data_IF_839092330290
#
_entry.id   IF_839092330290
#
_cell.length_a   1.000
_cell.length_b   1.000
_cell.length_c   1.000
_cell.angle_alpha   90.00
_cell.angle_beta   90.00
_cell.angle_gamma   90.00
#
_symmetry.space_group_name_H-M   'P 1'
#
loop_
_entity.id
_entity.type
_entity.pdbx_description
1 polymer ?
#
# COMPACT_ATOMS: atom_id res chain seq x y z
N UNK A 1 -30.68 -68.70 2.29
CA UNK A 1 -29.49 -67.85 3.39
C UNK A 1 -30.14 -66.57 3.53
N UNK A 2 -30.81 -65.89 4.02
CA UNK A 2 -30.80 -65.59 5.48
C UNK A 2 -29.49 -64.77 5.79
N UNK A 3 -29.92 -62.75 5.64
CA UNK A 3 -29.84 -62.16 6.51
C UNK A 3 -27.66 -61.69 6.99
N UNK A 4 -28.20 -60.25 6.04
CA UNK A 4 -27.26 -59.39 7.09
C UNK A 4 -27.54 -58.07 6.26
N UNK A 5 -29.00 -57.31 6.70
CA UNK A 5 -28.55 -56.06 6.79
C UNK A 5 -27.40 -55.38 7.67
N UNK A 6 -26.71 -53.83 7.58
CA UNK A 6 -26.78 -52.97 8.39
C UNK A 6 -24.89 -53.03 8.33
N UNK A 7 -24.78 -51.65 8.79
CA UNK A 7 -23.03 -51.55 8.53
C UNK A 7 -22.69 -51.46 7.14
N UNK A 8 -22.67 -49.91 6.29
CA UNK A 8 -21.92 -48.79 6.77
C UNK A 8 -22.59 -48.03 6.71
N UNK A 9 -23.20 -47.12 7.01
CA UNK A 9 -23.34 -45.28 6.81
C UNK A 9 -21.97 -44.57 7.56
N UNK A 10 -21.11 -44.41 6.88
CA UNK A 10 -20.18 -43.38 7.14
C UNK A 10 -19.13 -43.39 5.86
N UNK A 11 -19.64 -42.73 4.95
CA UNK A 11 -18.66 -41.79 4.04
C UNK A 11 -19.33 -40.40 4.18
N UNK A 12 -18.83 -39.56 5.06
CA UNK A 12 -19.66 -38.41 5.17
C UNK A 12 -18.36 -37.74 5.09
N UNK A 13 -18.53 -36.92 3.98
CA UNK A 13 -17.49 -35.65 3.32
C UNK A 13 -16.63 -35.06 4.35
N UNK A 14 -14.87 -35.49 3.84
CA UNK A 14 -14.11 -35.08 4.30
C UNK A 14 -14.04 -33.96 3.65
N UNK A 15 -14.61 -32.95 3.42
CA UNK A 15 -13.69 -31.63 2.39
C UNK A 15 -12.20 -31.18 3.36
N UNK A 16 -11.39 -30.81 2.94
CA UNK A 16 -10.41 -30.10 3.40
C UNK A 16 -10.61 -28.73 2.61
N UNK A 17 -11.22 -28.06 3.59
CA UNK A 17 -11.65 -26.64 3.24
C UNK A 17 -10.12 -25.67 3.89
N UNK A 18 -8.93 -25.77 2.47
CA UNK A 18 -7.90 -24.91 2.26
C UNK A 18 -8.36 -23.42 2.49
N UNK A 19 -9.30 -22.82 3.02
CA UNK A 19 -9.81 -21.63 3.07
C UNK A 19 -7.85 -20.88 3.33
N UNK A 20 -7.44 -20.47 1.69
CA UNK A 20 -6.71 -19.60 1.56
C UNK A 20 -7.34 -18.32 1.11
N UNK A 21 -7.10 -17.59 2.44
CA UNK A 21 -7.50 -16.51 2.56
C UNK A 21 -7.18 -15.77 1.85
N UNK A 22 -7.60 -15.28 0.48
CA UNK A 22 -6.89 -13.47 -0.23
C UNK A 22 -7.92 -12.82 0.24
N UNK A 23 -6.99 -12.01 1.21
CA UNK A 23 -7.06 -10.99 1.86
C UNK A 23 -5.97 -10.02 1.73
N UNK A 24 -6.19 -9.46 0.76
CA UNK A 24 -5.11 -9.11 0.41
C UNK A 24 -5.32 -7.48 1.27
N UNK A 25 -3.78 -7.08 1.64
CA UNK A 25 -3.65 -5.98 2.30
C UNK A 25 -4.40 -4.88 3.13
N UNK A 26 -4.62 -5.14 4.30
CA UNK A 26 -5.00 -4.55 5.87
C UNK A 26 -3.91 -4.36 6.62
N UNK A 27 -2.61 -3.75 6.88
CA UNK A 27 -2.37 -3.67 8.80
C UNK A 27 -1.79 -5.13 9.30
N UNK A 28 -0.92 -4.96 9.82
CA UNK A 28 0.01 -5.39 10.74
C UNK A 28 0.46 -6.86 11.12
N UNK A 29 1.63 -6.67 9.83
CA UNK A 29 2.77 -7.50 10.22
C UNK A 29 3.48 -7.57 11.50
N UNK A 30 3.63 -8.36 12.83
CA UNK A 30 3.70 -8.18 13.60
C UNK A 30 5.43 -8.82 13.58
N UNK A 31 6.36 -7.67 13.45
CA UNK A 31 7.55 -8.14 12.99
C UNK A 31 8.36 -6.87 14.20
N UNK A 32 9.03 -7.70 14.92
CA UNK A 32 9.83 -7.10 15.98
C UNK A 32 10.74 -5.78 16.03
N UNK A 33 11.12 -5.09 16.21
CA UNK A 33 12.14 -4.13 16.44
C UNK A 33 12.55 -3.51 15.02
N UNK A 34 12.94 -3.94 14.08
CA UNK A 34 13.55 -3.63 12.84
C UNK A 34 13.04 -2.65 11.45
N UNK A 35 11.25 -3.20 11.41
CA UNK A 35 11.06 -2.75 10.31
C UNK A 35 10.23 -1.22 10.78
N UNK A 36 10.41 -0.66 11.83
CA UNK A 36 9.79 0.95 12.47
C UNK A 36 10.83 2.03 12.35
N UNK A 37 11.01 1.83 11.24
CA UNK A 37 12.34 3.10 10.92
C UNK A 37 12.11 3.91 9.74
N UNK A 38 11.31 3.44 8.78
CA UNK A 38 10.57 4.31 7.73
C UNK A 38 9.35 4.81 8.11
N UNK A 39 9.09 6.32 7.71
CA UNK A 39 8.39 6.96 8.10
C UNK A 39 8.39 8.01 6.97
N UNK A 40 7.32 8.79 6.64
CA UNK A 40 6.85 9.53 5.77
C UNK A 40 6.30 10.80 6.32
N UNK A 41 6.63 11.79 6.00
CA UNK A 41 5.97 13.28 6.64
C UNK A 41 6.36 14.25 5.40
N UNK A 42 5.62 14.87 6.05
CA UNK A 42 5.62 17.23 5.08
C UNK A 42 4.45 16.57 3.74
N UNK A 43 3.79 16.16 4.24
CA UNK A 43 2.79 15.88 2.69
C UNK A 43 2.26 17.36 2.53
N UNK A 44 2.54 17.60 1.15
CA UNK A 44 2.24 18.45 0.45
C UNK A 44 1.33 18.27 -0.92
N UNK A 45 0.51 18.09 -1.35
CA UNK A 45 -0.67 18.87 -0.59
C UNK A 45 -0.69 18.38 0.50
N UNK A 46 -1.54 18.80 1.50
CA UNK A 46 -2.33 18.23 2.80
C UNK A 46 -3.03 17.23 2.48
N UNK A 47 -3.34 16.59 3.50
CA UNK A 47 -4.90 15.46 3.53
C UNK A 47 -5.81 16.05 3.24
N UNK A 48 -7.01 15.96 2.65
CA UNK A 48 -8.15 16.74 2.12
C UNK A 48 -7.84 17.80 0.96
N UNK A 49 -6.69 18.04 1.12
CA UNK A 49 -6.26 19.20 0.17
C UNK A 49 -7.33 19.39 -0.91
N UNK A 50 -7.59 20.51 -1.38
CA UNK A 50 -8.52 20.88 -3.01
C UNK A 50 -7.25 21.37 -4.05
N UNK A 51 -6.91 20.49 -5.35
CA UNK A 51 -5.84 20.58 -5.87
C UNK A 51 -6.64 20.84 -7.36
N UNK A 52 -5.82 21.57 -8.41
CA UNK A 52 -5.91 21.75 -9.77
C UNK A 52 -5.65 19.94 -10.11
N UNK A 53 -6.11 19.73 -11.97
CA UNK A 53 -5.43 18.62 -12.37
C UNK A 53 -3.70 18.96 -12.58
N UNK A 54 -2.67 18.12 -12.32
CA UNK A 54 -1.67 17.76 -12.70
C UNK A 54 -0.38 18.66 -11.72
N UNK A 55 -1.59 19.02 -10.18
CA UNK A 55 -0.69 19.64 -8.83
C UNK A 55 0.36 18.90 -8.80
N UNK A 56 1.49 19.48 -8.84
CA UNK A 56 2.82 19.12 -7.56
C UNK A 56 2.23 18.55 -6.48
N UNK A 57 2.96 17.16 -5.99
CA UNK A 57 2.65 16.90 -4.53
C UNK A 57 4.43 16.42 -4.10
N UNK A 58 4.27 16.13 -2.85
CA UNK A 58 5.74 15.88 -2.13
C UNK A 58 5.54 15.75 -1.04
N UNK A 59 6.35 14.64 -0.41
CA UNK A 59 6.56 14.19 0.88
C UNK A 59 8.16 13.84 1.10
N UNK A 60 7.61 13.85 2.30
CA UNK A 60 9.34 13.79 3.02
C UNK A 60 9.44 12.04 3.43
N UNK A 61 10.73 11.33 2.98
CA UNK A 61 10.91 9.90 3.51
C UNK A 61 12.68 10.33 4.43
N UNK A 62 12.00 9.24 5.28
CA UNK A 62 13.50 9.45 6.72
C UNK A 62 14.58 8.40 5.64
N UNK A 63 15.82 8.71 6.32
CA UNK A 63 16.65 8.23 5.58
C UNK A 63 16.79 6.78 5.89
N UNK A 64 16.35 5.86 6.78
CA UNK A 64 16.25 5.14 6.81
C UNK A 64 15.34 4.01 5.30
N UNK A 65 15.06 4.74 4.53
CA UNK A 65 14.12 4.52 3.26
C UNK A 65 15.65 4.31 2.16
N UNK A 66 14.75 3.07 1.68
CA UNK A 66 16.09 2.69 0.48
C UNK A 66 15.34 3.59 -0.21
N UNK A 67 16.19 4.41 -1.50
CA UNK A 67 15.64 5.87 -2.39
C UNK A 67 14.92 5.17 -3.33
N UNK A 68 15.39 4.36 -4.54
CA UNK A 68 14.97 3.46 -5.64
C UNK A 68 13.95 2.66 -4.71
N UNK A 69 13.44 2.33 -3.82
CA UNK A 69 12.36 1.65 -3.80
C UNK A 69 10.93 2.27 -3.70
N UNK A 70 11.38 3.36 -3.35
CA UNK A 70 10.02 4.46 -3.68
C UNK A 70 9.32 4.38 -4.86
N UNK A 71 8.14 4.24 -4.33
CA UNK A 71 6.45 3.89 -5.67
C UNK A 71 5.99 4.70 -5.19
N UNK A 72 5.07 5.34 -5.82
CA UNK A 72 4.07 6.41 -5.50
C UNK A 72 3.06 5.86 -7.03
N UNK A 73 1.65 5.13 -6.43
CA UNK A 73 0.40 4.95 -7.25
C UNK A 73 -0.48 5.82 -6.86
N UNK A 74 -1.50 6.68 -8.23
CA UNK A 74 -2.81 7.50 -8.07
C UNK A 74 -3.48 6.59 -8.93
N UNK A 75 -4.41 5.94 -8.70
CA UNK A 75 -5.85 5.08 -8.77
C UNK A 75 -5.39 4.39 -9.52
N UNK A 76 -3.91 3.38 -8.80
CA UNK A 76 -3.51 2.13 -9.83
C UNK A 76 -2.48 2.43 -10.79
N UNK A 77 -2.24 4.04 -10.89
CA UNK A 77 -1.42 4.61 -12.17
C UNK A 77 -0.13 5.06 -11.46
N UNK A 78 1.23 4.04 -12.17
CA UNK A 78 2.38 4.42 -11.41
C UNK A 78 3.02 6.16 -11.29
N UNK A 79 3.24 6.72 -10.80
CA UNK A 79 3.62 8.24 -11.29
C UNK A 79 5.20 8.41 -10.94
N UNK A 80 5.93 9.05 -12.13
CA UNK A 80 7.59 9.64 -12.06
C UNK A 80 7.11 10.41 -11.04
N UNK A 81 8.79 9.78 -10.20
CA UNK A 81 9.00 10.55 -8.93
C UNK A 81 10.44 11.33 -8.81
N UNK A 82 10.62 12.21 -8.66
CA UNK A 82 12.08 12.61 -8.75
C UNK A 82 12.32 12.55 -7.21
N UNK A 83 13.43 12.05 -6.80
CA UNK A 83 14.03 11.73 -5.33
C UNK A 83 15.00 12.89 -5.15
N UNK A 84 14.98 13.62 -4.20
CA UNK A 84 16.37 14.07 -3.38
C UNK A 84 17.08 14.44 -2.39
N UNK A 85 18.06 13.48 -2.42
CA UNK A 85 18.73 13.53 -1.23
C UNK A 85 19.10 15.02 -0.59
N UNK A 86 18.59 14.71 1.07
CA UNK A 86 18.65 15.93 2.02
C UNK A 86 18.89 15.46 3.47
N UNK A 87 19.43 16.52 4.13
CA UNK A 87 20.15 15.86 5.66
C UNK A 87 19.90 14.69 6.25
N UNK A 88 18.88 14.47 6.64
CA UNK A 88 17.99 13.29 7.14
C UNK A 88 16.90 12.51 6.50
N UNK A 89 17.32 12.45 5.39
CA UNK A 89 16.50 11.51 4.30
C UNK A 89 16.23 11.92 3.02
N UNK A 90 15.08 11.66 2.00
CA UNK A 90 14.78 12.25 1.01
C UNK A 90 13.61 13.07 0.59
N UNK A 91 13.47 14.16 -0.30
CA UNK A 91 11.91 14.70 -0.62
C UNK A 91 11.91 14.31 -1.98
N UNK A 92 10.75 13.73 -2.06
CA UNK A 92 10.13 12.62 -2.78
C UNK A 92 8.79 13.98 -3.64
N UNK A 93 9.06 14.23 -5.31
CA UNK A 93 8.46 14.95 -5.50
C UNK A 93 7.49 14.02 -7.02
N UNK A 94 6.31 14.83 -7.30
CA UNK A 94 5.85 13.91 -8.39
C UNK A 94 4.62 14.95 -9.08
N UNK A 95 3.89 14.65 -10.12
CA UNK A 95 2.76 15.00 -10.34
C UNK A 95 1.49 14.37 -10.33
N UNK A 96 0.15 14.90 -9.96
CA UNK A 96 -1.15 14.40 -10.11
C UNK A 96 -0.87 13.93 -12.02
N UNK A 97 -1.40 12.83 -12.04
CA UNK A 97 -2.04 12.37 -13.50
C UNK A 97 -3.34 13.55 -14.18
N UNK A 98 -3.13 13.77 -14.97
CA UNK A 98 -4.10 15.03 -15.99
C UNK A 98 -5.27 13.78 -15.96
N UNK A 99 -5.45 12.90 -16.34
CA UNK A 99 -6.44 11.94 -16.43
C UNK A 99 -7.65 12.65 -14.72
N UNK A 100 -7.25 12.84 -13.48
CA UNK A 100 -8.03 13.12 -13.06
C UNK A 100 -8.69 14.33 -12.72
N UNK A 101 -9.77 14.54 -12.79
CA UNK A 101 -10.57 15.43 -12.72
C UNK A 101 -12.02 15.24 -12.02
N UNK A 102 -12.57 16.05 -11.20
CA UNK A 102 -13.15 16.10 -10.29
C UNK A 102 -14.02 14.96 -9.31
N UNK A 103 -12.51 14.29 -8.99
CA UNK A 103 -12.79 13.27 -8.28
C UNK A 103 -11.78 13.05 -6.85
N UNK A 104 -11.84 12.65 -5.64
CA UNK A 104 -10.76 12.11 -4.79
C UNK A 104 -9.80 11.05 -5.64
N UNK A 105 -8.83 11.98 -4.99
CA UNK A 105 -7.50 10.72 -5.66
C UNK A 105 -6.75 10.42 -4.07
N UNK A 106 -6.04 9.24 -4.16
CA UNK A 106 -5.40 8.71 -3.20
C UNK A 106 -4.18 8.63 -3.80
N UNK A 107 -2.93 9.43 -3.25
CA UNK A 107 -1.72 8.98 -3.45
C UNK A 107 -1.06 8.08 -2.63
N UNK A 108 -0.93 6.93 -2.87
CA UNK A 108 -0.62 5.61 -2.15
C UNK A 108 1.05 5.30 -2.44
N UNK A 109 1.99 5.42 -1.17
CA UNK A 109 3.17 5.60 -1.21
C UNK A 109 3.58 3.71 -0.80
N UNK A 110 4.71 3.20 -1.68
CA UNK A 110 5.11 2.07 -1.01
C UNK A 110 6.69 2.18 -1.57
N UNK A 111 7.18 1.50 -0.04
CA UNK A 111 8.95 1.54 -0.03
C UNK A 111 9.14 0.83 0.89
N UNK A 112 10.95 0.40 0.49
CA UNK A 112 11.42 -1.14 1.21
C UNK A 112 12.50 0.28 2.35
N UNK A 113 12.20 -0.14 3.81
CA UNK A 113 13.67 0.15 4.53
C UNK A 113 14.77 -0.58 4.13
N UNK A 114 15.94 -0.52 4.48
CA UNK A 114 17.31 -0.50 4.69
C UNK A 114 17.11 -2.41 4.94
N UNK A 115 16.28 -2.87 6.15
CA UNK A 115 15.89 -3.52 6.52
C UNK A 115 15.06 -4.61 5.81
N UNK A 116 14.71 -4.19 4.46
CA UNK A 116 13.94 -4.89 3.25
C UNK A 116 12.34 -5.12 3.72
N UNK A 117 12.24 -4.15 4.71
CA UNK A 117 10.21 -4.41 5.12
C UNK A 117 9.59 -3.25 4.33
N UNK A 118 8.78 -3.83 3.65
CA UNK A 118 7.88 -2.75 3.01
C UNK A 118 6.90 -2.02 4.14
N UNK A 119 7.09 -0.73 3.48
CA UNK A 119 6.07 0.39 4.60
C UNK A 119 5.45 0.95 3.34
N UNK A 120 4.04 0.93 3.60
CA UNK A 120 3.15 1.47 2.66
C UNK A 120 2.24 2.31 3.28
N UNK A 121 2.05 3.77 2.73
CA UNK A 121 1.20 4.86 3.05
C UNK A 121 0.72 5.90 2.32
N UNK A 122 0.07 6.87 2.48
CA UNK A 122 -0.45 7.63 1.39
C UNK A 122 -1.77 8.37 2.04
N UNK A 123 -1.94 9.71 1.26
CA UNK A 123 -2.89 10.66 2.30
C UNK A 123 -4.05 10.54 0.58
N UNK A 124 -5.24 11.85 0.76
CA UNK A 124 -6.60 11.87 -0.40
C UNK A 124 -6.30 13.33 -0.49
N UNK A 125 -6.59 13.85 -1.86
CA UNK A 125 -6.32 14.96 -2.21
C UNK A 125 -7.78 14.76 -3.18
N UNK A 126 -8.34 16.21 -3.43
CA UNK A 126 -9.77 16.43 -3.52
C UNK A 126 -9.10 17.41 -5.24
N UNK A 127 -9.52 16.46 -6.46
CA UNK A 127 -8.86 17.36 -7.68
C UNK A 127 -9.89 17.90 -7.97
N UNK A 128 -9.99 19.62 -8.27
CA UNK A 128 -11.10 20.14 -8.74
C UNK A 128 -10.48 20.57 -10.00
N UNK A 129 -11.73 20.53 -10.27
CA UNK A 129 -12.04 20.58 -12.35
C UNK A 129 -11.50 19.57 -12.94
#
# INVERSE_FOLDING_TARGET
>A
MKLKHMLWLAAVLIIPANVWAYGDSAGSGSGTGMCKKVNFSEFSPVNNAEVAPQSAFSFYATESTFPKSIKVTIKGQSIPLTVVEKQNGYKVTGKLPDTLRGAFAKINIEARGIAQCEVTDGWLVKVTQ
#
